data_IF_877571333615
#
_entry.id   IF_877571333615
#
_cell.length_a   1.000
_cell.length_b   1.000
_cell.length_c   1.000
_cell.angle_alpha   90.00
_cell.angle_beta   90.00
_cell.angle_gamma   90.00
#
_symmetry.space_group_name_H-M   'P 1'
#
loop_
_entity.id
_entity.type
_entity.pdbx_description
1 polymer ?
#
# COMPACT_ATOMS: atom_id res chain seq x y z
N UNK A 1 -22.21 -11.61 -6.50
CA UNK A 1 -20.96 -11.08 -5.92
C UNK A 1 -20.48 -11.61 -4.83
N UNK A 2 -21.42 -12.19 -3.55
CA UNK A 2 -20.89 -12.51 -2.52
C UNK A 2 -20.15 -13.48 -2.68
N UNK A 3 -20.56 -14.54 -3.58
CA UNK A 3 -19.58 -15.89 -4.07
C UNK A 3 -18.40 -15.97 -4.44
N UNK A 4 -18.31 -14.54 -5.19
CA UNK A 4 -16.62 -14.41 -5.82
C UNK A 4 -16.08 -13.66 -5.11
N UNK A 5 -16.67 -12.84 -3.85
CA UNK A 5 -16.28 -11.83 -2.83
C UNK A 5 -15.72 -13.61 -2.02
N UNK A 6 -16.09 -14.25 -1.55
CA UNK A 6 -15.71 -15.67 -0.79
C UNK A 6 -15.05 -16.42 -1.12
N UNK A 7 -14.75 -16.46 -2.48
CA UNK A 7 -13.99 -17.42 -3.26
C UNK A 7 -12.77 -16.42 -3.56
N UNK A 8 -12.50 -15.57 -3.49
CA UNK A 8 -11.38 -14.34 -2.99
C UNK A 8 -10.65 -14.21 -1.62
N UNK A 9 -11.53 -13.92 -0.71
CA UNK A 9 -11.49 -13.59 0.31
C UNK A 9 -12.54 -14.62 1.59
N UNK A 10 -11.93 -15.91 2.20
CA UNK A 10 -12.91 -16.35 2.86
C UNK A 10 -13.63 -15.87 3.89
N UNK A 11 -15.26 -15.81 3.88
CA UNK A 11 -15.85 -15.72 4.62
C UNK A 11 -16.15 -14.25 4.70
N UNK A 12 -15.77 -13.39 3.65
CA UNK A 12 -16.18 -12.03 3.46
C UNK A 12 -17.44 -11.18 3.06
N UNK A 13 -18.52 -11.54 2.79
CA UNK A 13 -19.50 -11.38 2.36
C UNK A 13 -20.33 -12.09 2.61
N UNK A 14 -21.70 -11.78 3.17
CA UNK A 14 -22.64 -12.80 3.88
C UNK A 14 -23.72 -12.01 3.12
N UNK A 15 -25.05 -12.65 2.47
CA UNK A 15 -25.73 -12.46 2.16
C UNK A 15 -27.28 -12.49 3.36
N UNK A 16 -27.96 -11.53 3.48
CA UNK A 16 -28.62 -11.10 4.31
C UNK A 16 -30.54 -10.73 3.76
N UNK A 17 -30.26 -10.73 2.58
CA UNK A 17 -31.29 -10.68 1.58
C UNK A 17 -31.26 -10.58 -0.08
N UNK A 18 -32.07 -10.00 -0.33
CA UNK A 18 -32.58 -9.99 -2.02
C UNK A 18 -31.44 -8.41 -2.31
N UNK A 19 -30.63 -8.69 -3.08
CA UNK A 19 -30.10 -7.47 -3.35
C UNK A 19 -29.09 -6.97 -2.35
N UNK A 20 -28.76 -7.57 -1.10
CA UNK A 20 -27.79 -7.42 0.02
C UNK A 20 -27.02 -8.07 0.65
N UNK A 21 -25.55 -7.51 1.24
CA UNK A 21 -24.89 -8.48 1.59
C UNK A 21 -24.06 -7.71 2.80
N UNK A 22 -23.44 -8.02 3.56
CA UNK A 22 -22.99 -7.60 4.84
C UNK A 22 -21.55 -7.48 4.69
N UNK A 23 -20.46 -6.87 4.59
CA UNK A 23 -19.32 -6.83 4.14
C UNK A 23 -18.18 -7.09 5.67
N UNK A 24 -17.73 -8.04 5.84
CA UNK A 24 -16.46 -7.68 6.75
C UNK A 24 -15.07 -7.61 5.89
N UNK A 25 -14.41 -6.65 6.34
CA UNK A 25 -13.30 -6.13 5.27
C UNK A 25 -12.05 -7.39 6.03
N UNK A 26 -11.15 -7.97 4.74
CA UNK A 26 -10.33 -8.54 5.24
C UNK A 26 -9.06 -8.06 5.52
N UNK A 27 -8.50 -8.86 6.56
CA UNK A 27 -7.23 -8.52 7.21
C UNK A 27 -6.36 -7.32 6.46
N UNK A 28 -6.14 -8.26 5.34
CA UNK A 28 -5.59 -7.58 4.14
C UNK A 28 -5.47 -5.79 3.82
N UNK A 29 -6.82 -5.76 4.00
CA UNK A 29 -7.14 -4.31 4.19
C UNK A 29 -7.88 -3.58 5.14
N UNK A 30 -7.90 -3.80 6.03
CA UNK A 30 -8.02 -3.24 7.76
C UNK A 30 -7.64 -1.79 7.68
N UNK A 31 -6.32 -1.46 7.34
CA UNK A 31 -5.78 0.07 6.66
C UNK A 31 -6.12 0.87 5.27
N UNK A 32 -6.81 0.01 4.92
CA UNK A 32 -7.40 0.11 3.45
C UNK A 32 -8.65 0.46 2.80
N UNK A 33 -9.97 0.67 4.08
CA UNK A 33 -11.37 -0.17 4.00
C UNK A 33 -12.11 0.93 2.41
N UNK A 34 -11.09 2.08 2.33
CA UNK A 34 -11.74 2.90 0.96
C UNK A 34 -11.27 2.04 0.02
N UNK A 35 -10.23 1.40 -0.30
CA UNK A 35 -9.76 0.44 -1.46
C UNK A 35 -10.58 -0.68 -1.04
N UNK A 36 -11.04 -1.23 -0.20
CA UNK A 36 -11.40 -2.60 -0.10
C UNK A 36 -13.19 -2.32 -0.70
N UNK A 37 -13.79 -1.27 -0.30
CA UNK A 37 -14.72 -0.74 -0.92
C UNK A 37 -14.91 -0.44 -2.15
N UNK A 38 -14.06 -0.25 -3.13
CA UNK A 38 -13.53 0.71 -4.63
C UNK A 38 -13.31 -1.00 -4.97
N UNK A 39 -12.34 -1.59 -4.90
CA UNK A 39 -12.63 -2.69 -5.39
C UNK A 39 -14.15 -3.93 -5.67
N UNK A 40 -14.37 -3.69 -4.19
CA UNK A 40 -16.00 -4.19 -4.34
C UNK A 40 -17.08 -3.75 -4.97
N UNK A 41 -17.08 -2.52 -5.30
CA UNK A 41 -17.49 -1.94 -6.73
C UNK A 41 -17.21 -1.74 -8.26
N UNK A 42 -15.83 -2.18 -8.19
CA UNK A 42 -15.57 -2.38 -9.48
C UNK A 42 -15.79 -4.72 -9.71
N UNK A 43 -15.87 -4.95 -8.86
CA UNK A 43 -15.93 -6.72 -9.06
C UNK A 43 -17.54 -6.86 -9.61
N UNK A 44 -16.87 -7.63 -11.01
CA UNK A 44 -17.97 -8.12 -12.38
C UNK A 44 -18.43 -9.71 -11.15
N UNK A 45 -19.82 -9.69 -12.10
CA UNK A 45 -20.64 -10.98 -11.69
C UNK A 45 -20.49 -11.83 -12.67
N UNK A 46 -20.25 -11.72 -14.14
CA UNK A 46 -20.11 -12.35 -15.54
C UNK A 46 -18.75 -12.41 -15.85
N UNK A 47 -18.47 -13.56 -16.25
CA UNK A 47 -17.06 -13.81 -16.64
C UNK A 47 -17.16 -15.15 -17.88
N UNK A 48 -17.07 -14.73 -18.98
CA UNK A 48 -16.31 -15.55 -19.87
C UNK A 48 -14.58 -15.68 -19.72
N UNK A 49 -13.79 -16.15 -20.11
CA UNK A 49 -12.37 -16.07 -20.13
C UNK A 49 -11.86 -14.85 -21.15
N UNK A 50 -12.63 -14.49 -22.29
CA UNK A 50 -12.87 -13.53 -23.24
C UNK A 50 -12.53 -12.37 -23.15
N UNK A 51 -13.90 -12.20 -22.02
CA UNK A 51 -15.11 -10.93 -21.32
C UNK A 51 -13.55 -10.75 -20.78
N UNK A 52 -12.89 -11.46 -19.79
CA UNK A 52 -12.17 -10.94 -18.78
C UNK A 52 -10.80 -10.51 -19.62
N UNK A 53 -10.49 -11.16 -20.45
CA UNK A 53 -8.96 -10.98 -21.10
C UNK A 53 -9.06 -9.56 -21.98
N UNK A 54 -10.28 -9.06 -22.30
CA UNK A 54 -10.47 -7.61 -23.21
C UNK A 54 -10.61 -6.78 -22.02
N UNK A 55 -11.49 -6.88 -20.73
CA UNK A 55 -11.06 -6.40 -19.82
C UNK A 55 -10.00 -5.63 -18.89
N UNK A 56 -8.99 -7.15 -19.05
CA UNK A 56 -7.77 -6.50 -18.47
C UNK A 56 -6.65 -6.14 -19.57
N UNK A 57 -7.25 -5.88 -21.09
CA UNK A 57 -6.36 -4.83 -21.97
C UNK A 57 -6.93 -3.85 -21.57
N UNK A 58 -8.15 -3.49 -21.59
CA UNK A 58 -8.99 -2.20 -21.44
C UNK A 58 -8.41 -1.67 -19.95
N UNK A 59 -8.04 -2.10 -18.91
CA UNK A 59 -7.32 -1.43 -18.14
C UNK A 59 -6.29 -1.84 -17.63
N UNK A 60 -5.48 -2.13 -18.61
CA UNK A 60 -4.07 -2.10 -18.35
C UNK A 60 -3.80 -0.48 -19.34
N UNK A 61 -4.59 -0.70 -20.34
CA UNK A 61 -4.93 0.61 -21.48
C UNK A 61 -5.17 2.03 -20.70
N UNK A 62 -6.27 1.53 -19.95
CA UNK A 62 -6.56 2.59 -18.79
C UNK A 62 -5.78 3.50 -18.07
N UNK A 63 -4.83 2.48 -16.96
CA UNK A 63 -3.98 2.63 -16.37
C UNK A 63 -2.47 3.32 -17.02
N UNK A 64 -1.84 2.90 -18.12
CA UNK A 64 -1.10 3.42 -18.82
C UNK A 64 -1.20 4.95 -19.36
N UNK A 65 -2.61 5.37 -19.79
CA UNK A 65 -2.64 6.53 -20.88
C UNK A 65 -3.82 6.99 -20.16
N UNK A 66 -4.57 7.04 -19.62
CA UNK A 66 -5.70 7.75 -19.08
C UNK A 66 -5.46 8.61 -18.00
N UNK A 67 -6.46 9.62 -17.41
CA UNK A 67 -6.36 10.88 -16.59
C UNK A 67 -6.96 9.55 -15.09
N UNK A 68 -8.10 9.16 -15.51
CA UNK A 68 -8.41 7.80 -14.29
C UNK A 68 -7.64 6.53 -14.08
N UNK A 69 -6.24 6.83 -14.47
CA UNK A 69 -5.47 5.58 -13.38
C UNK A 69 -5.10 4.52 -12.46
N UNK A 70 -6.33 5.33 -11.44
CA UNK A 70 -6.53 5.15 -10.40
C UNK A 70 -8.15 4.00 -10.64
N UNK A 71 -8.89 4.47 -11.15
CA UNK A 71 -9.81 3.11 -11.67
C UNK A 71 -9.53 2.11 -12.52
N UNK A 72 -8.62 2.37 -12.93
CA UNK A 72 -7.67 1.08 -13.69
C UNK A 72 -7.20 0.49 -12.90
N UNK A 73 -6.32 0.78 -12.23
CA UNK A 73 -5.77 0.19 -10.91
C UNK A 73 -6.90 -0.62 -10.06
N UNK A 74 -8.04 -0.49 -9.71
CA UNK A 74 -8.79 -0.53 -8.95
C UNK A 74 -9.50 -1.93 -9.68
N UNK A 75 -10.27 -1.86 -10.83
CA UNK A 75 -10.18 -2.64 -11.85
C UNK A 75 -9.67 -3.73 -12.37
N UNK A 76 -8.21 -3.62 -12.24
CA UNK A 76 -7.27 -4.62 -12.22
C UNK A 76 -7.55 -5.57 -11.20
N UNK A 77 -7.21 -5.25 -9.59
CA UNK A 77 -6.94 -5.71 -8.69
C UNK A 77 -8.16 -6.05 -8.31
N UNK A 78 -9.49 -5.70 -9.00
CA UNK A 78 -10.42 -6.41 -8.87
C UNK A 78 -10.93 -7.66 -9.28
N UNK A 79 -10.65 -7.70 -10.46
CA UNK A 79 -10.22 -9.09 -11.66
C UNK A 79 -9.38 -10.27 -10.72
N UNK A 80 -8.08 -9.69 -10.17
CA UNK A 80 -7.07 -10.65 -9.52
C UNK A 80 -6.05 -10.89 -10.32
N UNK A 81 -5.49 -11.95 -10.10
CA UNK A 81 -4.20 -12.56 -10.44
C UNK A 81 -4.08 -12.75 -12.33
N UNK A 82 -5.21 -12.76 -12.40
CA UNK A 82 -5.39 -13.41 -14.41
C UNK A 82 -4.99 -11.67 -14.87
N UNK A 83 -4.72 -10.75 -14.09
CA UNK A 83 -4.17 -9.58 -14.41
C UNK A 83 -2.54 -8.77 -14.56
N UNK A 84 -2.06 -9.55 -13.33
CA UNK A 84 -0.72 -9.86 -12.71
C UNK A 84 0.12 -9.55 -14.44
N UNK A 85 0.35 -10.80 -15.15
CA UNK A 85 1.05 -11.31 -16.61
C UNK A 85 1.11 -9.72 -16.88
N UNK A 86 0.07 -9.00 -17.34
CA UNK A 86 -0.22 -7.48 -18.09
C UNK A 86 0.35 -6.63 -17.55
N UNK A 87 0.61 -6.81 -16.04
CA UNK A 87 0.50 -5.13 -15.25
C UNK A 87 2.46 -5.37 -15.65
N UNK A 88 2.56 -6.76 -15.72
CA UNK A 88 4.33 -6.27 -15.63
C UNK A 88 4.88 -5.68 -16.47
N UNK A 89 4.45 -5.49 -18.05
CA UNK A 89 5.11 -4.58 -18.49
C UNK A 89 4.94 -2.85 -18.54
N UNK A 90 4.11 -2.62 -17.72
CA UNK A 90 3.60 -1.33 -17.08
C UNK A 90 4.91 -0.78 -15.65
N UNK A 91 5.45 -1.78 -15.34
CA UNK A 91 6.58 -1.28 -14.84
C UNK A 91 7.81 -0.71 -15.22
N UNK A 92 7.97 -0.56 -16.82
CA UNK A 92 9.21 -0.46 -17.30
C UNK A 92 8.76 0.92 -17.96
N UNK A 93 7.53 1.46 -18.04
CA UNK A 93 7.10 3.51 -18.43
C UNK A 93 7.58 4.03 -18.07
N UNK A 94 7.38 5.11 -18.98
CA UNK A 94 7.96 6.33 -18.85
C UNK A 94 7.89 6.95 -17.57
N UNK A 95 6.35 7.24 -17.40
CA UNK A 95 5.83 7.89 -16.37
C UNK A 95 5.95 6.88 -15.20
N UNK A 96 6.63 7.87 -14.07
CA UNK A 96 6.38 7.09 -12.39
C UNK A 96 5.02 6.79 -12.18
N UNK A 97 3.95 7.38 -12.27
CA UNK A 97 2.56 7.50 -11.68
C UNK A 97 2.11 5.44 -12.08
N UNK A 98 2.55 5.31 -13.10
CA UNK A 98 1.91 4.32 -14.41
C UNK A 98 2.97 2.90 -13.41
N UNK A 99 3.86 3.28 -13.41
CA UNK A 99 4.82 2.10 -12.73
C UNK A 99 4.56 2.15 -11.04
N UNK A 100 4.17 2.96 -10.14
CA UNK A 100 3.26 2.94 -8.80
C UNK A 100 2.59 2.59 -9.05
N UNK A 101 1.63 2.83 -9.74
CA UNK A 101 -0.21 1.72 -9.57
C UNK A 101 0.20 0.39 -9.89
N UNK A 102 0.65 0.49 -11.09
CA UNK A 102 0.99 -1.32 -11.47
C UNK A 102 1.86 -1.84 -10.29
N UNK A 103 2.83 -1.52 -9.61
CA UNK A 103 3.65 -1.99 -8.73
C UNK A 103 2.69 -2.30 -7.26
N UNK A 104 2.21 -1.26 -6.94
CA UNK A 104 1.03 -1.47 -6.18
C UNK A 104 -0.25 -2.46 -6.04
N UNK A 105 -0.79 -2.29 -7.27
CA UNK A 105 -1.55 -3.41 -7.56
C UNK A 105 -0.92 -4.65 -8.03
N UNK A 106 -0.16 -5.10 -8.10
CA UNK A 106 0.92 -6.41 -8.47
C UNK A 106 1.57 -6.72 -7.13
N UNK A 107 1.64 -5.93 -5.82
CA UNK A 107 1.92 -6.55 -4.52
C UNK A 107 0.81 -6.65 -4.06
N UNK A 108 -0.59 -5.71 -4.35
CA UNK A 108 -1.97 -6.36 -3.47
C UNK A 108 -2.62 -7.80 -4.23
N UNK A 109 -1.95 -7.99 -5.26
CA UNK A 109 -1.94 -9.78 -6.04
C UNK A 109 -1.30 -10.37 -5.37
N UNK A 110 -0.05 -10.13 -4.64
CA UNK A 110 0.86 -10.94 -4.03
C UNK A 110 2.33 -11.30 -5.23
N UNK A 111 2.21 -10.30 -5.75
CA UNK A 111 3.77 -10.12 -6.87
C UNK A 111 4.78 -9.82 -5.78
N UNK A 112 5.50 -10.53 -5.95
CA UNK A 112 6.72 -9.76 -5.33
C UNK A 112 7.80 -8.50 -6.60
N UNK A 113 7.32 -8.69 -7.57
CA UNK A 113 8.05 -7.85 -8.66
C UNK A 113 7.07 -6.64 -8.52
N UNK A 114 6.16 -6.81 -8.32
CA UNK A 114 5.27 -5.61 -7.91
C UNK A 114 6.07 -4.81 -6.63
N UNK A 115 6.83 -5.36 -5.43
CA UNK A 115 7.45 -5.10 -4.33
C UNK A 115 8.93 -4.57 -4.97
N UNK A 116 9.67 -5.35 -5.82
CA UNK A 116 10.69 -4.44 -6.10
C UNK A 116 10.65 -2.88 -6.60
N UNK A 117 9.87 -2.99 -7.56
CA UNK A 117 9.27 -1.88 -8.59
C UNK A 117 8.98 -0.71 -7.47
N UNK A 118 7.88 -1.12 -6.57
CA UNK A 118 7.70 0.03 -5.47
C UNK A 118 9.61 0.80 -4.62
N UNK A 119 9.93 -0.26 -4.41
CA UNK A 119 11.27 -0.11 -3.36
C UNK A 119 12.04 0.87 -4.11
N UNK A 120 12.77 0.51 -5.91
CA UNK A 120 12.76 1.61 -6.27
C UNK A 120 12.60 2.79 -6.48
N UNK A 121 11.54 2.93 -6.67
CA UNK A 121 10.28 4.02 -6.29
C UNK A 121 10.72 4.84 -5.19
N UNK A 122 10.36 4.29 -4.20
CA UNK A 122 10.90 5.27 -2.26
C UNK A 122 12.19 4.98 -2.79
N UNK A 123 12.80 4.69 -3.07
CA UNK A 123 14.04 4.98 -2.99
C UNK A 123 14.76 6.34 -4.23
N UNK A 124 13.96 6.54 -4.96
CA UNK A 124 14.33 6.97 -6.15
C UNK A 124 14.50 8.49 -5.57
N UNK A 125 15.37 9.36 -5.00
CA UNK A 125 15.53 10.69 -4.68
C UNK A 125 14.54 11.41 -5.43
N UNK A 126 14.86 11.43 -6.53
CA UNK A 126 14.09 12.93 -7.37
C UNK A 126 12.25 12.45 -7.69
N UNK A 127 11.98 11.13 -6.77
CA UNK A 127 10.34 10.94 -7.51
C UNK A 127 9.60 11.76 -6.47
N UNK A 128 8.53 12.29 -7.30
CA UNK A 128 7.27 12.49 -6.10
C UNK A 128 6.26 11.58 -5.93
N UNK A 129 6.74 10.24 -5.94
CA UNK A 129 6.07 9.18 -5.76
C UNK A 129 6.50 8.52 -4.11
N UNK A 130 7.83 9.09 -3.80
CA UNK A 130 8.72 8.53 -2.82
C UNK A 130 7.71 7.55 -1.95
N UNK A 131 7.13 8.75 -0.93
CA UNK A 131 5.99 8.36 0.18
C UNK A 131 4.90 7.43 -0.15
N UNK A 132 4.14 7.96 -1.38
CA UNK A 132 2.86 6.83 -1.76
C UNK A 132 3.22 5.38 -2.27
N UNK A 133 4.70 4.97 -2.90
CA UNK A 133 5.79 4.00 -2.91
C UNK A 133 5.58 3.18 -1.51
N UNK A 134 6.23 3.96 -0.78
CA UNK A 134 6.59 3.45 0.66
C UNK A 134 5.01 3.09 1.71
N UNK A 135 4.29 3.85 1.41
CA UNK A 135 3.09 3.24 1.99
C UNK A 135 2.40 1.80 1.58
N UNK A 136 2.46 2.43 0.23
CA UNK A 136 2.04 1.03 -0.91
C UNK A 136 2.59 -0.58 -0.24
N UNK A 137 3.53 -0.45 -0.02
CA UNK A 137 4.78 -1.46 0.39
C UNK A 137 4.42 -1.62 2.01
N UNK A 138 4.01 -0.79 2.77
CA UNK A 138 3.71 -1.20 4.37
C UNK A 138 2.51 -1.72 4.19
N UNK A 139 1.71 -1.28 3.37
CA UNK A 139 0.26 -1.85 3.56
C UNK A 139 0.18 -3.01 2.64
N UNK A 140 0.79 -3.52 2.19
CA UNK A 140 0.56 -4.91 1.26
C UNK A 140 1.29 -5.64 1.53
N UNK A 141 2.82 -4.87 1.51
CA UNK A 141 4.03 -6.30 1.59
C UNK A 141 4.43 -7.59 3.08
N UNK A 142 4.60 -8.36 3.17
CA UNK A 142 5.53 -8.84 4.37
C UNK A 142 5.93 -7.91 5.48
N UNK A 143 5.48 -7.86 6.78
CA UNK A 143 6.00 -7.05 7.89
C UNK A 143 7.79 -6.99 7.88
N UNK A 144 8.26 -8.04 7.67
CA UNK A 144 9.92 -8.32 7.70
C UNK A 144 10.52 -7.47 5.92
N UNK A 145 9.52 -7.50 4.99
CA UNK A 145 9.89 -6.53 3.72
C UNK A 145 9.46 -5.40 3.93
N UNK A 146 8.51 -4.85 4.80
CA UNK A 146 8.39 -4.02 5.09
C UNK A 146 8.85 -2.70 5.98
N UNK A 147 9.54 -4.19 6.82
CA UNK A 147 10.32 -2.83 7.94
C UNK A 147 12.15 -3.07 7.69
N UNK A 148 12.62 -3.95 6.28
CA UNK A 148 13.75 -4.16 6.12
C UNK A 148 13.89 -2.72 5.02
N UNK A 149 12.56 -2.39 4.22
CA UNK A 149 12.94 -1.08 3.47
C UNK A 149 13.04 0.36 4.19
N UNK A 150 11.84 0.36 4.81
CA UNK A 150 11.88 1.16 5.72
C UNK A 150 13.25 1.94 6.78
N UNK A 151 13.17 0.67 7.52
CA UNK A 151 14.82 1.22 8.22
C UNK A 151 15.64 1.61 7.29
N UNK A 152 16.29 1.23 5.82
CA UNK A 152 16.82 2.13 5.05
C UNK A 152 16.12 3.34 4.80
N UNK A 153 15.32 3.77 4.51
CA UNK A 153 14.44 5.05 4.71
C UNK A 153 14.69 5.74 5.49
N UNK A 154 15.05 5.25 6.66
CA UNK A 154 15.69 6.49 8.29
C UNK A 154 16.99 7.22 7.77
N UNK A 155 17.53 6.77 7.13
CA UNK A 155 18.52 7.61 6.58
C UNK A 155 18.65 8.62 5.35
N UNK A 156 17.11 8.61 5.09
CA UNK A 156 17.13 9.73 3.82
C UNK A 156 17.63 11.02 4.45
N UNK A 157 17.88 11.82 3.30
CA UNK A 157 18.59 13.20 3.59
C UNK A 157 16.81 14.10 3.53
N UNK A 158 16.12 13.52 2.74
CA UNK A 158 14.56 14.31 3.39
C UNK A 158 14.06 14.11 4.64
N UNK A 159 13.36 15.00 5.51
CA UNK A 159 13.05 14.91 6.31
C UNK A 159 11.49 14.35 6.45
N UNK A 160 10.74 14.54 5.36
CA UNK A 160 9.66 14.21 4.94
C UNK A 160 9.47 12.67 5.24
N UNK A 161 11.06 12.07 4.33
CA UNK A 161 10.85 10.38 4.34
C UNK A 161 11.37 10.31 5.58
N UNK A 162 11.83 10.69 6.27
CA UNK A 162 12.03 9.92 7.33
C UNK A 162 10.83 10.20 8.16
N UNK A 163 9.90 11.14 8.00
CA UNK A 163 8.87 11.00 9.27
C UNK A 163 8.11 10.23 8.56
N UNK A 164 7.95 10.24 7.36
CA UNK A 164 6.81 8.85 6.97
C UNK A 164 7.25 7.62 7.21
N UNK A 165 8.70 7.13 7.18
CA UNK A 165 9.33 5.98 7.53
C UNK A 165 9.11 5.57 8.76
N UNK A 166 9.08 6.70 9.95
CA UNK A 166 9.31 6.96 10.96
C UNK A 166 7.67 6.15 11.53
N UNK A 167 6.58 6.83 11.27
CA UNK A 167 5.64 6.49 11.25
C UNK A 167 5.67 4.81 10.68
N UNK A 168 5.90 4.62 9.75
CA UNK A 168 5.30 3.49 9.01
C UNK A 168 5.97 1.82 10.36
N UNK A 169 7.38 2.44 10.93
CA UNK A 169 7.89 1.50 11.54
C UNK A 169 7.23 1.37 12.71
N UNK A 170 6.64 2.40 13.44
CA UNK A 170 5.90 2.57 14.46
C UNK A 170 4.63 2.03 14.22
N UNK A 171 4.14 1.88 13.54
CA UNK A 171 2.62 1.23 13.18
C UNK A 171 3.26 -0.33 12.82
N UNK A 172 4.19 -0.40 12.74
CA UNK A 172 4.54 -1.61 12.57
C UNK A 172 5.14 -2.53 14.33
N UNK A 173 5.28 -1.66 14.99
CA UNK A 173 6.26 -1.95 16.37
C UNK A 173 7.43 -2.60 16.03
N UNK A 174 8.39 -1.66 15.45
CA UNK A 174 9.65 -2.38 14.69
C UNK A 174 10.28 -1.93 15.85
N UNK A 175 11.99 -2.56 15.99
CA UNK A 175 12.81 -2.35 16.96
C UNK A 175 13.87 -1.37 16.88
N UNK A 176 13.31 -0.51 15.62
CA UNK A 176 14.03 0.90 15.25
C UNK A 176 13.60 1.76 16.17
N UNK A 177 12.33 1.92 16.61
CA UNK A 177 12.13 2.71 17.74
C UNK A 177 11.36 2.49 18.72
N UNK A 178 12.47 2.76 19.90
CA UNK A 178 12.53 2.91 21.35
C UNK A 178 11.62 3.98 21.90
N UNK A 179 10.29 3.46 22.52
CA UNK A 179 9.52 4.03 22.95
C UNK A 179 9.81 4.17 24.95
N UNK A 180 9.75 5.58 25.53
CA UNK A 180 9.53 5.12 26.89
C UNK A 180 8.85 6.03 27.25
N UNK A 181 7.94 6.08 28.19
CA UNK A 181 6.89 6.41 28.95
C UNK A 181 7.54 7.49 29.84
N UNK A 182 7.43 8.67 29.78
CA UNK A 182 7.99 10.17 30.58
C UNK A 182 6.89 11.33 30.75
N UNK A 183 7.15 11.72 32.08
CA UNK A 183 5.70 12.32 32.78
C UNK A 183 4.30 12.01 33.09
N UNK A 184 4.11 10.45 32.23
CA UNK A 184 2.78 9.73 32.81
C UNK A 184 2.48 10.06 31.52
N UNK A 185 2.10 10.80 31.04
CA UNK A 185 1.75 10.87 29.76
C UNK A 185 2.06 11.45 28.50
N UNK A 186 3.04 11.46 27.99
CA UNK A 186 3.89 11.52 27.20
C UNK A 186 4.69 10.41 26.59
N UNK A 187 5.30 9.71 25.54
CA UNK A 187 6.26 9.18 24.92
C UNK A 187 7.31 9.58 24.26
N UNK A 188 8.33 9.62 25.10
CA UNK A 188 9.57 9.80 23.97
C UNK A 188 10.01 8.91 23.15
N UNK A 189 10.28 9.13 21.79
CA UNK A 189 10.45 7.80 20.76
C UNK A 189 11.64 7.96 20.41
N UNK A 190 12.73 7.20 20.08
CA UNK A 190 14.27 7.80 19.76
C UNK A 190 14.72 6.95 18.86
N UNK A 191 15.08 7.35 17.32
CA UNK A 191 15.67 6.31 16.40
C UNK A 191 16.97 7.10 16.11
N UNK A 192 18.12 5.85 16.83
CA UNK A 192 19.35 5.51 16.63
C UNK A 192 20.00 5.52 15.30
N UNK A 193 19.42 4.98 14.41
CA UNK A 193 19.88 4.42 13.04
C UNK A 193 19.66 5.51 11.78
N UNK A 194 20.02 6.82 12.09
CA UNK A 194 20.27 7.72 10.99
C UNK A 194 21.25 8.84 11.78
N UNK A 195 21.72 9.37 10.57
CA UNK A 195 22.83 10.31 11.02
C UNK A 195 22.59 12.11 10.76
N UNK A 196 21.19 11.83 10.34
CA UNK A 196 20.31 13.18 10.39
C UNK A 196 19.41 13.81 11.65
N UNK A 197 20.08 14.28 12.84
CA UNK A 197 19.39 14.49 13.88
C UNK A 197 18.26 15.86 13.39
N UNK A 198 16.66 15.33 14.10
CA UNK A 198 15.80 16.48 14.03
C UNK A 198 14.35 15.87 15.57
N UNK A 199 14.15 16.57 15.77
CA UNK A 199 13.16 16.39 16.94
C UNK A 199 11.46 16.94 16.25
N UNK A 200 10.51 16.42 16.52
CA UNK A 200 9.42 16.54 15.97
C UNK A 200 8.92 16.08 17.09
N UNK A 201 7.60 16.92 17.36
CA UNK A 201 6.34 16.76 18.60
C UNK A 201 5.07 16.51 17.79
N UNK A 202 4.49 15.27 17.91
CA UNK A 202 3.04 15.05 18.08
C UNK A 202 2.42 15.64 19.14
N UNK A 203 1.00 16.29 18.62
CA UNK A 203 0.14 17.15 20.08
C UNK A 203 -0.96 15.97 19.75
N UNK A 204 -1.75 15.36 18.60
CA UNK A 204 -2.62 14.76 18.94
C UNK A 204 -2.43 13.62 18.68
N UNK A 205 -3.80 12.53 19.06
CA UNK A 205 -3.64 10.97 19.35
C UNK A 205 -2.95 10.81 20.18
N UNK A 206 -1.89 9.79 19.89
CA UNK A 206 -0.99 9.71 21.06
C UNK A 206 0.34 10.95 21.59
N UNK A 207 -0.33 11.73 22.57
CA UNK A 207 1.15 12.36 22.30
C UNK A 207 2.70 12.44 22.40
N UNK A 208 3.80 12.54 21.78
CA UNK A 208 4.73 12.30 21.51
C UNK A 208 6.07 13.02 21.44
N UNK A 209 7.01 13.25 21.88
CA UNK A 209 8.07 13.60 21.23
C UNK A 209 9.29 12.54 20.51
N UNK A 210 9.80 12.66 19.30
CA UNK A 210 10.48 11.73 18.38
C UNK A 210 12.12 12.87 18.24
N UNK A 211 12.77 11.99 18.96
CA UNK A 211 14.29 12.40 18.71
C UNK A 211 14.95 11.35 17.53
N UNK A 212 15.47 12.06 16.22
CA UNK A 212 16.37 11.29 15.01
C UNK A 212 17.56 11.24 15.26
N UNK A 213 18.40 10.17 15.65
CA UNK A 213 19.80 10.39 15.85
C UNK A 213 20.41 10.77 16.85
N UNK A 214 19.34 10.41 18.09
CA UNK A 214 19.49 10.30 19.23
C UNK A 214 20.13 8.89 19.76
#
# INVERSE_FOLDING_TARGET
IRNRLNGRWDGTAKAVGPGQIILKVPAKYRGQKQRFVSIVKATYLSETREITRERIKTFVRRLAVSEDKYGGEIALEAIGNESVSKLGALLNSSNEEVRLRAGRCMLNLGSDIGLEALRELAMHKGSAYRIEALEAITSAASRNAAAAISRRLLRDEDFAIRLATYEQLRKLDDIAVTQTLIAHNFYLEEIARTEYTAIFVFRSGQPRIVLFGA
#
